data_IF_464865879225
#
_entry.id   IF_464865879225
#
_cell.length_a   1.000
_cell.length_b   1.000
_cell.length_c   1.000
_cell.angle_alpha   90.00
_cell.angle_beta   90.00
_cell.angle_gamma   90.00
#
_symmetry.space_group_name_H-M   'P 1'
#
loop_
_entity.id
_entity.type
_entity.pdbx_description
1 polymer ?
#
# COMPACT_ATOMS: atom_id res chain seq x y z
N UNK A 1 -14.69 15.33 -3.90
CA UNK A 1 -13.39 15.09 -3.26
C UNK A 1 -12.68 14.61 -4.92
N UNK A 2 -12.59 13.35 -4.90
CA UNK A 2 -11.72 13.00 -6.04
C UNK A 2 -12.19 13.73 -7.21
N UNK A 3 -13.64 14.11 -7.75
CA UNK A 3 -13.41 15.01 -9.09
C UNK A 3 -12.93 16.52 -8.83
N UNK A 4 -13.01 16.89 -8.09
CA UNK A 4 -12.20 18.17 -7.74
C UNK A 4 -10.38 18.29 -7.38
N UNK A 5 -10.34 16.65 -7.42
CA UNK A 5 -8.73 16.68 -7.74
C UNK A 5 -8.35 16.47 -8.75
N UNK A 6 -9.05 15.60 -9.85
CA UNK A 6 -8.89 15.54 -11.21
C UNK A 6 -8.97 16.90 -11.92
N UNK A 7 -10.17 18.11 -11.54
CA UNK A 7 -10.38 18.61 -12.41
C UNK A 7 -9.07 19.81 -11.91
N UNK A 8 -8.64 19.80 -10.52
CA UNK A 8 -7.84 20.70 -10.72
C UNK A 8 -6.13 20.66 -10.57
N UNK A 9 -6.12 19.14 -11.52
CA UNK A 9 -5.06 18.94 -11.94
C UNK A 9 -4.41 18.48 -11.12
N UNK A 10 -4.33 17.87 -9.86
CA UNK A 10 -3.78 17.58 -8.94
C UNK A 10 -3.04 15.71 -8.76
N UNK A 11 -3.29 15.05 -9.88
CA UNK A 11 -3.07 14.20 -10.45
C UNK A 11 -1.96 14.44 -11.92
N UNK A 12 -0.89 13.91 -12.01
CA UNK A 12 0.19 13.47 -12.57
C UNK A 12 -0.52 13.35 -14.30
N UNK A 13 -0.52 14.22 -15.32
CA UNK A 13 -0.69 13.86 -16.75
C UNK A 13 -0.23 12.39 -16.92
N UNK A 14 -1.25 11.90 -17.33
CA UNK A 14 -1.21 10.22 -17.57
C UNK A 14 -0.99 9.48 -16.85
N UNK A 15 -1.27 9.97 -15.59
CA UNK A 15 -1.41 8.74 -14.32
C UNK A 15 -2.56 7.44 -14.87
N UNK A 16 -2.90 7.61 -15.83
CA UNK A 16 -4.01 6.11 -16.09
C UNK A 16 -3.14 4.94 -16.55
N UNK A 17 -1.63 5.60 -17.37
CA UNK A 17 -0.65 4.44 -17.66
C UNK A 17 0.33 4.13 -17.12
N UNK A 18 0.64 5.16 -16.03
CA UNK A 18 1.77 4.90 -14.73
C UNK A 18 1.52 3.14 -14.28
N UNK A 19 2.69 2.29 -13.84
CA UNK A 19 2.56 1.48 -12.89
C UNK A 19 3.36 2.11 -11.34
N UNK A 20 3.52 1.52 -10.48
CA UNK A 20 4.24 1.65 -9.16
C UNK A 20 5.65 2.52 -9.50
N UNK A 21 6.46 1.43 -10.23
CA UNK A 21 7.94 1.80 -10.37
C UNK A 21 7.81 3.36 -11.01
N UNK A 22 7.64 3.60 -12.55
CA UNK A 22 7.12 4.91 -12.68
C UNK A 22 6.64 6.09 -12.36
N UNK A 23 5.53 6.23 -11.55
CA UNK A 23 4.80 6.82 -10.39
C UNK A 23 5.92 6.93 -9.18
N UNK A 24 6.62 6.20 -8.92
CA UNK A 24 7.79 6.33 -7.60
C UNK A 24 8.85 6.76 -8.17
N UNK A 25 9.49 6.75 -9.45
CA UNK A 25 10.02 7.50 -10.22
C UNK A 25 9.80 8.82 -10.31
N UNK A 26 8.74 9.32 -10.79
CA UNK A 26 8.29 10.82 -11.16
C UNK A 26 8.35 11.54 -9.22
N UNK A 27 8.42 11.19 -8.54
CA UNK A 27 8.37 11.87 -7.17
C UNK A 27 10.06 11.76 -6.89
N UNK A 28 11.00 10.81 -7.09
CA UNK A 28 12.37 11.23 -6.91
C UNK A 28 12.91 11.59 -8.18
N UNK A 29 12.40 12.13 -9.05
CA UNK A 29 12.41 13.23 -10.02
C UNK A 29 12.47 14.45 -9.73
N UNK A 30 11.97 15.02 -8.80
CA UNK A 30 10.97 15.97 -8.27
C UNK A 30 9.83 16.60 -8.92
N UNK A 31 9.44 15.50 -9.75
CA UNK A 31 7.90 15.81 -10.54
C UNK A 31 6.78 15.65 -9.93
N UNK A 32 6.73 15.05 -8.82
CA UNK A 32 5.64 14.74 -7.73
C UNK A 32 5.85 15.23 -6.40
N UNK A 33 4.78 16.00 -5.86
CA UNK A 33 5.51 16.58 -4.47
C UNK A 33 5.13 15.72 -3.36
N UNK A 34 4.40 14.12 -4.01
CA UNK A 34 3.22 13.10 -2.81
C UNK A 34 3.34 11.73 -4.05
N UNK A 35 3.31 10.85 -3.41
CA UNK A 35 3.54 10.00 -4.04
C UNK A 35 2.92 8.51 -3.12
N UNK A 36 1.90 7.54 -3.56
CA UNK A 36 0.84 6.69 -2.51
C UNK A 36 1.66 5.32 -2.65
N UNK A 37 2.43 5.43 -2.10
CA UNK A 37 3.16 3.70 -1.62
C UNK A 37 4.01 3.76 -0.37
N UNK A 38 4.17 2.19 0.03
CA UNK A 38 4.45 1.27 1.24
C UNK A 38 5.52 1.81 1.58
N UNK A 39 5.72 1.60 2.97
CA UNK A 39 6.96 1.59 3.44
C UNK A 39 8.31 1.40 2.78
N UNK A 40 7.99 0.79 2.36
CA UNK A 40 9.45 0.17 1.31
C UNK A 40 10.16 1.07 0.17
N UNK A 41 9.51 1.91 0.11
CA UNK A 41 9.73 3.19 -0.89
C UNK A 41 11.46 3.44 -0.79
N UNK A 42 11.59 3.31 -0.11
CA UNK A 42 13.50 3.71 0.79
C UNK A 42 14.36 2.70 0.78
N UNK A 43 13.89 1.49 0.70
CA UNK A 43 14.05 0.09 0.45
C UNK A 43 15.63 0.44 -1.06
N UNK A 44 16.78 -0.25 -0.51
CA UNK A 44 17.58 -0.32 -1.59
C UNK A 44 18.28 1.23 -2.03
N UNK A 45 17.62 1.94 -1.10
CA UNK A 45 17.71 3.65 -2.01
C UNK A 45 18.70 4.33 -0.75
N UNK A 46 19.48 3.93 0.49
CA UNK A 46 20.19 4.49 1.24
C UNK A 46 21.11 4.78 1.01
N UNK A 47 22.05 4.85 -0.28
CA UNK A 47 23.41 4.95 -1.24
C UNK A 47 23.11 6.50 -1.62
N UNK A 48 21.98 6.56 -2.29
CA UNK A 48 21.23 7.34 -3.15
C UNK A 48 20.53 8.78 -2.58
N UNK A 49 19.75 8.34 -1.53
CA UNK A 49 19.17 9.30 -0.93
C UNK A 49 20.56 10.53 -0.21
N UNK A 50 20.70 11.28 -0.32
CA UNK A 50 21.54 12.12 0.33
C UNK A 50 20.68 12.41 2.06
N UNK A 51 21.54 12.51 2.60
CA UNK A 51 20.93 12.75 4.17
C UNK A 51 20.11 14.46 4.67
N UNK A 52 20.36 15.26 3.90
CA UNK A 52 19.47 16.26 3.97
C UNK A 52 18.27 15.84 2.90
N UNK A 53 18.03 14.82 2.39
CA UNK A 53 16.74 14.56 1.67
C UNK A 53 15.46 14.54 2.87
N UNK A 54 15.02 15.39 2.77
CA UNK A 54 13.66 14.87 3.93
C UNK A 54 12.55 14.51 2.96
N UNK A 55 12.37 13.09 3.67
CA UNK A 55 11.04 12.50 3.45
C UNK A 55 10.05 12.41 4.27
N UNK A 56 8.78 12.91 4.00
CA UNK A 56 7.76 12.36 5.30
C UNK A 56 6.72 11.63 4.79
N UNK A 57 6.62 10.57 5.75
CA UNK A 57 4.88 9.79 5.86
C UNK A 57 4.35 10.37 6.07
N UNK A 58 3.05 10.91 5.78
CA UNK A 58 1.70 11.52 6.51
C UNK A 58 0.55 10.54 6.29
N UNK A 59 -0.39 10.90 7.18
CA UNK A 59 -1.82 10.16 6.93
C UNK A 59 -2.69 10.55 5.73
N UNK A 60 -3.68 9.97 5.34
CA UNK A 60 -4.27 10.71 4.74
C UNK A 60 -5.39 11.36 5.64
N UNK A 61 -6.23 12.61 5.30
CA UNK A 61 -6.96 13.39 5.74
C UNK A 61 -7.96 12.95 6.15
N UNK A 62 -8.67 13.19 7.20
CA UNK A 62 -10.05 12.61 7.61
C UNK A 62 -10.61 13.80 6.21
N UNK A 63 -11.80 12.85 5.63
CA UNK A 63 -12.86 13.45 4.74
C UNK A 63 -14.15 13.57 5.97
N UNK A 64 -14.70 14.97 5.73
CA UNK A 64 -15.96 15.33 6.44
C UNK A 64 -17.01 14.57 6.10
N UNK A 65 -18.01 13.85 7.31
CA UNK A 65 -18.99 12.91 7.00
C UNK A 65 -18.88 11.12 6.26
N UNK A 66 -17.16 11.51 6.27
CA UNK A 66 -16.73 10.12 5.41
C UNK A 66 -16.86 8.78 7.03
N UNK A 67 -16.78 7.63 6.85
CA UNK A 67 -17.13 6.61 8.22
C UNK A 67 -15.98 6.08 8.38
N UNK A 68 -14.66 6.75 7.70
CA UNK A 68 -13.23 5.91 7.93
C UNK A 68 -12.37 7.06 9.09
N UNK A 69 -12.07 6.05 9.70
CA UNK A 69 -11.08 7.01 10.86
C UNK A 69 -9.44 7.01 10.04
N UNK A 70 -8.86 8.24 10.09
CA UNK A 70 -7.84 8.75 9.71
C UNK A 70 -6.39 8.23 10.85
N UNK A 71 -6.81 7.29 11.60
CA UNK A 71 -6.30 6.54 12.71
C UNK A 71 -6.27 4.94 12.55
N UNK A 72 -7.04 4.73 11.45
CA UNK A 72 -6.56 3.05 10.63
C UNK A 72 -5.76 3.05 9.93
N UNK A 73 -5.00 2.01 10.02
CA UNK A 73 -3.67 1.73 9.14
C UNK A 73 -4.25 0.49 8.22
N UNK A 74 -3.62 0.65 7.02
CA UNK A 74 -3.91 -0.84 5.87
C UNK A 74 -2.23 -1.03 5.51
N UNK A 75 -2.08 -2.37 5.69
CA UNK A 75 -0.53 -2.99 4.94
C UNK A 75 -0.66 -4.37 4.95
N UNK A 76 0.31 -4.83 3.85
CA UNK A 76 0.83 -5.81 3.92
C UNK A 76 1.97 -6.79 5.02
N UNK A 77 1.73 -7.65 5.49
CA UNK A 77 2.88 -8.44 6.27
C UNK A 77 3.36 -9.57 5.21
N UNK A 78 4.40 -9.51 4.85
CA UNK A 78 4.54 -10.54 4.31
C UNK A 78 5.19 -11.79 5.48
N UNK A 79 4.46 -13.09 4.48
CA UNK A 79 4.34 -14.33 5.23
C UNK A 79 5.28 -15.18 4.81
N UNK A 80 5.88 -16.24 5.42
CA UNK A 80 6.98 -17.39 5.21
C UNK A 80 6.44 -18.38 5.50
N UNK A 81 6.76 -19.33 4.53
CA UNK A 81 5.91 -20.50 4.76
C UNK A 81 6.58 -21.75 4.00
N UNK A 82 6.87 -23.14 4.75
CA UNK A 82 7.62 -23.86 4.32
C UNK A 82 6.57 -24.88 3.68
N UNK A 83 6.46 -25.48 2.79
CA UNK A 83 6.10 -26.41 1.82
C UNK A 83 5.83 -27.93 2.84
N UNK A 84 4.57 -28.11 3.59
CA UNK A 84 4.80 -29.88 3.41
C UNK A 84 5.45 -30.98 2.81
N UNK A 85 5.35 -30.75 1.50
CA UNK A 85 6.05 -31.55 0.64
C UNK A 85 7.56 -30.96 0.22
N UNK A 86 8.47 -30.02 1.29
CA UNK A 86 9.39 -29.64 0.50
C UNK A 86 10.74 -30.82 1.32
N UNK A 87 11.94 -31.07 0.21
CA UNK A 87 12.53 -32.43 0.19
C UNK A 87 13.37 -31.61 1.59
N UNK A 88 13.96 -30.59 1.43
CA UNK A 88 14.24 -30.33 3.49
C UNK A 88 13.88 -28.97 4.22
N UNK A 89 12.86 -29.52 4.93
CA UNK A 89 12.30 -28.84 6.14
C UNK A 89 12.59 -28.61 7.05
N UNK A 90 13.97 -28.78 7.45
CA UNK A 90 14.54 -28.73 8.71
C UNK A 90 15.60 -27.24 8.19
N UNK A 91 16.55 -27.50 6.77
CA UNK A 91 16.64 -26.20 6.55
C UNK A 91 16.20 -25.10 6.09
N UNK A 92 15.01 -25.43 5.32
CA UNK A 92 14.34 -24.13 5.21
C UNK A 92 13.87 -23.59 6.64
N UNK A 93 13.75 -24.54 7.48
CA UNK A 93 13.29 -23.95 8.74
C UNK A 93 14.82 -22.68 9.85
N UNK A 94 15.54 -23.54 9.41
CA UNK A 94 16.72 -22.96 9.93
C UNK A 94 16.94 -21.73 9.01
N UNK A 95 16.84 -22.00 8.00
CA UNK A 95 16.82 -20.40 6.95
C UNK A 95 15.93 -19.38 7.53
N UNK A 96 14.75 -19.71 7.78
CA UNK A 96 13.75 -19.19 8.66
C UNK A 96 13.95 -18.46 9.92
N UNK A 97 14.88 -19.45 10.53
CA UNK A 97 15.29 -19.09 12.18
C UNK A 97 16.36 -17.84 11.68
N UNK A 98 17.14 -17.50 10.85
CA UNK A 98 18.53 -16.91 10.29
C UNK A 98 18.18 -15.67 10.02
N UNK A 99 16.67 -15.67 9.17
CA UNK A 99 16.50 -14.51 8.76
C UNK A 99 15.38 -13.45 9.72
N UNK A 100 14.59 -14.22 10.77
CA UNK A 100 14.01 -13.87 11.77
C UNK A 100 15.19 -13.30 12.78
N UNK A 101 16.35 -13.90 13.45
CA UNK A 101 17.05 -13.62 13.90
C UNK A 101 17.16 -12.51 14.18
N UNK A 102 17.82 -11.39 15.62
CA UNK A 102 17.86 -10.44 15.98
C UNK A 102 19.13 -9.31 14.57
N UNK A 103 19.85 -10.48 15.18
CA UNK A 103 20.84 -10.09 13.88
C UNK A 103 20.56 -9.14 12.83
N UNK A 104 20.00 -10.80 11.59
CA UNK A 104 19.24 -10.49 10.36
C UNK A 104 18.77 -9.11 10.69
N UNK A 105 17.59 -9.08 11.22
CA UNK A 105 16.66 -7.62 11.28
C UNK A 105 17.29 -6.40 11.50
N UNK A 106 18.13 -6.66 12.58
CA UNK A 106 19.08 -5.23 12.69
C UNK A 106 19.53 -4.67 11.32
N UNK A 107 19.80 -5.50 10.06
CA UNK A 107 20.73 -5.57 9.26
C UNK A 107 19.40 -5.07 8.40
N UNK A 108 18.52 -5.68 8.08
CA UNK A 108 17.32 -5.54 7.62
C UNK A 108 16.72 -3.77 7.62
N UNK A 109 16.95 -3.42 9.41
CA UNK A 109 16.51 -2.17 9.61
C UNK A 109 17.20 -0.93 8.60
N UNK A 110 18.57 -1.19 9.69
CA UNK A 110 19.76 -0.42 8.89
C UNK A 110 20.32 -0.43 7.84
N UNK A 111 19.91 -1.50 7.46
CA UNK A 111 21.19 -1.84 5.59
C UNK A 111 19.98 -1.57 4.25
N UNK A 112 18.37 -2.04 4.85
CA UNK A 112 18.00 -1.77 3.93
C UNK A 112 16.74 -1.05 4.22
N UNK A 113 16.17 -0.37 4.82
CA UNK A 113 15.51 0.40 5.19
C UNK A 113 14.44 -0.10 5.68
N UNK A 114 14.28 -1.03 5.78
CA UNK A 114 12.65 -2.20 6.11
C UNK A 114 12.27 -2.28 7.93
N UNK A 115 11.05 -2.39 7.69
CA UNK A 115 10.30 -2.62 8.96
C UNK A 115 10.67 -3.80 9.25
N UNK A 116 11.07 -3.55 10.62
CA UNK A 116 11.33 -5.03 10.99
C UNK A 116 10.03 -5.56 11.95
N UNK A 117 9.30 -7.09 11.88
CA UNK A 117 8.54 -8.13 12.38
C UNK A 117 8.93 -7.64 13.69
N UNK A 118 9.76 -7.63 14.10
CA UNK A 118 10.36 -8.28 15.56
C UNK A 118 9.67 -7.16 16.43
N UNK A 119 9.35 -7.23 17.38
CA UNK A 119 9.21 -6.70 19.02
C UNK A 119 10.21 -5.43 19.68
N UNK A 120 10.17 -4.50 19.37
CA UNK A 120 11.31 -3.47 20.07
C UNK A 120 12.12 -3.64 19.14
N UNK A 121 11.83 -3.61 17.90
CA UNK A 121 13.28 -3.48 16.48
C UNK A 121 12.81 -1.42 16.63
N UNK A 122 14.21 -0.91 16.05
CA UNK A 122 13.80 0.74 15.71
C UNK A 122 13.48 0.37 14.30
N UNK A 123 12.48 1.58 14.15
CA UNK A 123 11.90 2.17 12.78
C UNK A 123 13.18 2.59 12.20
N UNK A 124 12.75 2.18 10.39
CA UNK A 124 14.33 3.09 9.55
C UNK A 124 13.82 4.71 9.20
N UNK A 125 14.94 5.52 9.94
CA UNK A 125 15.00 6.44 9.96
C UNK A 125 14.73 7.52 8.61
N UNK A 126 14.57 7.29 7.98
CA UNK A 126 14.10 7.98 6.58
C UNK A 126 13.32 8.50 6.12
N UNK A 127 12.15 7.74 6.59
CA UNK A 127 10.44 8.14 6.83
C UNK A 127 10.32 9.13 8.15
N UNK A 128 10.57 10.69 7.87
CA UNK A 128 9.92 11.15 8.97
C UNK A 128 8.17 10.91 9.11
N UNK A 129 7.70 11.08 10.59
CA UNK A 129 6.30 10.82 10.47
C UNK A 129 6.32 9.22 10.50
N UNK A 130 6.73 8.66 10.15
CA UNK A 130 6.44 7.05 10.09
C UNK A 130 5.72 6.58 11.64
N UNK A 131 6.91 6.90 12.67
CA UNK A 131 6.59 6.77 14.03
C UNK A 131 5.58 7.34 14.88
N UNK A 132 5.20 8.35 14.41
CA UNK A 132 4.03 8.93 14.47
C UNK A 132 2.95 8.18 14.16
N UNK A 133 2.80 8.01 12.70
CA UNK A 133 2.03 6.93 12.09
C UNK A 133 1.63 5.70 13.07
N UNK A 134 2.75 5.07 13.30
CA UNK A 134 2.33 3.45 13.89
C UNK A 134 1.97 3.50 15.34
N UNK A 135 2.47 5.25 15.85
CA UNK A 135 2.31 5.13 17.27
C UNK A 135 0.53 5.33 17.89
N UNK A 136 -0.02 6.41 16.22
CA UNK A 136 -1.12 6.97 16.27
C UNK A 136 -2.17 5.68 15.50
N UNK A 137 -1.75 4.84 15.46
CA UNK A 137 -2.90 3.42 14.98
C UNK A 137 -3.48 3.07 15.64
N UNK A 138 -4.62 3.30 15.40
CA UNK A 138 -5.88 2.97 16.62
C UNK A 138 -6.53 0.92 15.84
N UNK A 139 -6.04 0.88 14.87
CA UNK A 139 -6.63 0.07 14.19
C UNK A 139 -5.47 -0.45 12.72
N UNK A 140 -4.85 -2.10 12.71
CA UNK A 140 -4.69 -2.34 11.50
C UNK A 140 -5.20 -3.60 10.61
N UNK A 141 -5.26 -3.39 9.65
CA UNK A 141 -6.06 -4.13 8.50
C UNK A 141 -5.33 -4.61 7.63
N UNK A 142 -4.42 -6.15 8.19
CA UNK A 142 -3.65 -7.05 7.18
C UNK A 142 -4.03 -7.11 6.11
N UNK A 143 -3.75 -6.24 4.83
CA UNK A 143 -3.80 -6.80 2.90
C UNK A 143 -2.95 -7.67 3.01
N UNK A 144 -3.78 -9.11 2.26
CA UNK A 144 -3.35 -9.95 1.59
C UNK A 144 -4.55 -9.75 0.27
N UNK A 145 -3.95 -9.03 -0.54
CA UNK A 145 -4.16 -8.69 -2.30
C UNK A 145 -5.75 -8.44 -1.90
N UNK A 146 -6.51 -8.22 -0.61
CA UNK A 146 -7.14 -7.42 -0.58
C UNK A 146 -8.78 -8.50 -1.62
N UNK A 147 -9.25 -7.15 -2.31
CA UNK A 147 -10.79 -8.08 -3.66
C UNK A 147 -9.98 -8.62 -4.59
N UNK A 148 -8.49 -8.22 -5.17
CA UNK A 148 -8.45 -9.41 -6.07
C UNK A 148 -7.55 -10.69 -5.97
N UNK A 149 -7.30 -10.78 -4.48
CA UNK A 149 -7.09 -12.08 -4.11
C UNK A 149 -8.40 -13.13 -3.88
N UNK A 150 -8.91 -12.42 -3.09
CA UNK A 150 -10.37 -13.32 -2.27
C UNK A 150 -11.63 -12.91 -3.35
N UNK A 151 -11.61 -12.28 -4.40
CA UNK A 151 -13.14 -11.91 -5.52
C UNK A 151 -12.39 -11.32 -6.55
N UNK A 152 -11.65 -11.81 -7.44
CA UNK A 152 -11.14 -11.71 -8.46
C UNK A 152 -11.42 -11.17 -10.18
N UNK A 153 -12.63 -12.02 -9.71
CA UNK A 153 -13.75 -11.45 -10.77
C UNK A 153 -14.86 -10.20 -10.24
N UNK A 154 -14.89 -9.87 -9.02
CA UNK A 154 -15.82 -8.53 -8.54
C UNK A 154 -14.69 -7.62 -8.52
N UNK A 155 -13.15 -7.78 -8.42
CA UNK A 155 -11.92 -6.89 -8.35
C UNK A 155 -12.18 -6.04 -10.22
N UNK A 156 -12.02 -6.82 -11.11
CA UNK A 156 -12.12 -6.61 -12.44
C UNK A 156 -13.51 -5.87 -12.35
N UNK A 157 -14.69 -6.01 -12.26
CA UNK A 157 -15.70 -5.53 -12.08
C UNK A 157 -15.69 -3.98 -11.58
N UNK A 158 -15.10 -3.81 -10.47
CA UNK A 158 -15.10 -2.44 -9.67
C UNK A 158 -13.60 -2.23 -10.82
N UNK A 159 -12.56 -2.21 -11.03
CA UNK A 159 -11.80 -1.37 -11.94
C UNK A 159 -12.59 -1.13 -13.27
N UNK A 160 -13.04 -1.74 -13.95
CA UNK A 160 -13.72 -1.40 -14.81
C UNK A 160 -14.76 -0.18 -14.92
N UNK A 161 -15.35 0.15 -14.14
CA UNK A 161 -15.90 1.12 -13.43
C UNK A 161 -14.93 2.18 -12.58
N UNK A 162 -14.15 1.93 -11.95
CA UNK A 162 -13.43 3.02 -11.77
C UNK A 162 -11.94 3.59 -12.74
N UNK A 163 -11.69 2.78 -13.96
CA UNK A 163 -10.97 3.60 -14.73
C UNK A 163 -11.77 4.08 -15.74
N UNK A 164 -13.35 3.89 -15.89
CA UNK A 164 -14.38 4.91 -16.72
C UNK A 164 -13.94 6.09 -16.09
N UNK A 165 -14.73 6.21 -14.36
CA UNK A 165 -14.94 7.16 -13.60
C UNK A 165 -13.11 8.01 -13.63
N UNK A 166 -11.84 7.61 -13.23
CA UNK A 166 -11.01 8.48 -13.50
C UNK A 166 -10.44 8.56 -14.52
N UNK A 167 -10.22 7.81 -15.79
CA UNK A 167 -9.79 8.13 -16.80
C UNK A 167 -10.39 9.25 -17.78
N UNK A 168 -11.60 8.17 -18.47
CA UNK A 168 -12.95 8.79 -19.05
C UNK A 168 -13.20 9.85 -18.91
N UNK A 169 -13.17 10.19 -17.50
CA UNK A 169 -14.06 11.39 -16.73
C UNK A 169 -15.46 11.28 -16.84
N UNK A 170 -16.75 9.90 -17.08
CA UNK A 170 -17.34 9.53 -17.29
C UNK A 170 -17.27 7.99 -17.24
N UNK A 171 -18.39 7.52 -16.06
CA UNK A 171 -19.33 8.66 -15.42
C UNK A 171 -19.35 9.56 -14.10
N UNK A 172 -20.24 9.95 -13.75
CA UNK A 172 -19.68 11.25 -12.84
C UNK A 172 -20.13 10.66 -11.39
N UNK A 173 -19.63 10.94 -10.67
CA UNK A 173 -19.38 10.33 -9.51
C UNK A 173 -19.95 9.37 -8.78
N UNK A 174 -21.39 10.32 -8.57
CA UNK A 174 -22.61 9.70 -8.22
C UNK A 174 -23.23 8.17 -8.76
N UNK A 175 -23.05 7.98 -10.35
CA UNK A 175 -23.53 7.12 -11.14
C UNK A 175 -22.50 5.76 -10.88
N UNK A 176 -21.25 6.48 -10.62
CA UNK A 176 -20.02 5.54 -10.12
C UNK A 176 -20.49 4.90 -9.07
N UNK A 177 -20.88 5.45 -8.00
CA UNK A 177 -21.40 4.80 -6.95
C UNK A 177 -22.14 3.84 -7.12
N UNK A 178 -23.49 4.27 -7.54
CA UNK A 178 -24.93 3.40 -8.04
C UNK A 178 -24.43 1.97 -8.88
N UNK A 179 -23.17 2.29 -9.59
CA UNK A 179 -22.60 1.20 -10.49
C UNK A 179 -22.25 0.42 -9.55
N UNK A 180 -20.98 0.59 -8.74
CA UNK A 180 -20.79 -0.31 -7.86
C UNK A 180 -21.47 -1.15 -6.72
N UNK A 181 -22.40 -0.34 -6.49
CA UNK A 181 -23.36 -0.64 -5.33
C UNK A 181 -24.05 -1.84 -5.95
N UNK A 182 -24.38 -1.61 -7.15
CA UNK A 182 -25.19 -2.58 -8.03
C UNK A 182 -24.16 -3.67 -8.40
N UNK A 183 -23.39 -3.52 -8.74
CA UNK A 183 -22.02 -4.62 -9.23
C UNK A 183 -21.67 -5.49 -7.62
N UNK A 184 -21.97 -5.21 -6.28
CA UNK A 184 -21.10 -5.68 -5.35
C UNK A 184 -22.69 -6.22 -4.82
N UNK A 185 -23.58 -5.73 -5.02
CA UNK A 185 -24.93 -6.46 -4.59
C UNK A 185 -25.37 -7.53 -5.33
N UNK A 186 -25.22 -7.19 -6.62
CA UNK A 186 -25.03 -8.77 -7.84
C UNK A 186 -24.24 -9.72 -7.54
N UNK A 187 -22.69 -9.65 -7.26
CA UNK A 187 -21.98 -10.82 -6.85
C UNK A 187 -21.65 -11.52 -5.71
N UNK A 188 -22.50 -10.42 -4.96
CA UNK A 188 -22.91 -10.92 -3.45
C UNK A 188 -23.82 -12.17 -3.28
N UNK A 189 -24.68 -11.85 -3.78
CA UNK A 189 -26.38 -12.65 -4.49
C UNK A 189 -25.85 -13.65 -4.50
N UNK A 190 -24.53 -13.97 -5.54
CA UNK A 190 -24.27 -15.10 -6.38
C UNK A 190 -23.74 -16.08 -5.59
N UNK A 191 -22.92 -15.65 -4.51
CA UNK A 191 -22.03 -16.37 -3.67
C UNK A 191 -23.30 -17.06 -2.12
N UNK A 192 -24.64 -16.10 -1.91
CA UNK A 192 -25.36 -17.28 -0.91
C UNK A 192 -26.12 -18.19 -1.23
N UNK A 193 -25.37 -19.25 -2.16
CA UNK A 193 -26.04 -20.48 -2.41
C UNK A 193 -25.62 -21.28 -1.03
#
# INVERSE_FOLDING_TARGET
MIEELLDREYFIEGFAGLNHIESELLFWQGRAATVFVGSWFTSGRAEIIGKDFHLYAFRFPRVEGGHGNPHDLIGTVNTRSIPTRARHPELAAEFLRLINSRWFQERMVRQANMISPLPGMPLPGIQQGLGQILKETEKFYSFSFGLEGAHPFLYRQYWNEWNKFMVARDPPAFQLVESLERIFTQYYQTLKV
#
